data_IF_646418189287
#
_entry.id   IF_646418189287
#
_cell.length_a   1.000
_cell.length_b   1.000
_cell.length_c   1.000
_cell.angle_alpha   90.00
_cell.angle_beta   90.00
_cell.angle_gamma   90.00
#
_symmetry.space_group_name_H-M   'P 1'
#
loop_
_entity.id
_entity.type
_entity.pdbx_description
1 polymer ?
#
# COMPACT_ATOMS: atom_id res chain seq x y z
N UNK A 1 17.57 5.68 25.77
CA UNK A 1 17.29 4.82 24.10
C UNK A 1 16.58 5.11 23.09
N UNK A 2 17.27 6.29 21.92
CA UNK A 2 16.61 6.21 21.08
C UNK A 2 15.73 5.73 20.24
N UNK A 3 14.53 6.60 19.84
CA UNK A 3 13.09 5.86 19.31
C UNK A 3 13.66 5.43 17.86
N UNK A 4 12.10 5.22 17.33
CA UNK A 4 11.80 4.90 15.48
C UNK A 4 10.56 5.73 15.33
N UNK A 5 10.93 6.59 14.42
CA UNK A 5 10.23 7.63 13.80
C UNK A 5 9.81 7.16 12.87
N UNK A 6 8.15 7.15 12.31
CA UNK A 6 8.18 6.63 11.09
C UNK A 6 6.93 7.38 10.22
N UNK A 7 7.47 7.85 8.90
CA UNK A 7 7.06 9.01 8.69
C UNK A 7 6.19 8.58 7.42
N UNK A 8 5.19 8.25 6.68
CA UNK A 8 4.42 7.76 5.64
C UNK A 8 4.22 8.46 4.86
N UNK A 9 4.18 8.44 3.33
CA UNK A 9 3.86 9.52 2.19
C UNK A 9 4.40 11.19 2.56
N UNK A 10 5.81 11.12 2.84
CA UNK A 10 7.14 11.91 3.07
C UNK A 10 6.96 13.46 2.06
N UNK A 11 6.74 12.53 0.83
CA UNK A 11 6.58 13.64 -0.34
C UNK A 11 5.22 14.25 -0.11
N UNK A 12 4.22 14.49 0.75
CA UNK A 12 3.56 15.49 1.26
C UNK A 12 3.84 16.36 2.59
N UNK A 13 5.10 16.31 2.59
CA UNK A 13 5.26 17.60 3.91
C UNK A 13 6.31 18.61 2.42
N UNK A 14 6.23 19.61 3.27
CA UNK A 14 6.20 20.89 2.59
C UNK A 14 8.48 20.75 3.33
N UNK A 15 8.79 22.10 2.36
CA UNK A 15 10.43 22.47 2.28
C UNK A 15 10.48 22.69 3.62
N UNK A 16 9.92 23.69 4.50
CA UNK A 16 10.10 24.01 5.36
C UNK A 16 10.16 22.95 6.87
N UNK A 17 8.77 22.11 7.04
CA UNK A 17 9.31 20.37 7.27
C UNK A 17 10.63 19.64 7.41
N UNK A 18 10.93 19.67 5.86
CA UNK A 18 12.41 18.90 5.74
C UNK A 18 13.60 20.19 6.52
N UNK A 19 13.28 21.36 6.53
CA UNK A 19 14.35 21.89 7.54
C UNK A 19 14.68 21.68 8.24
N UNK A 20 13.22 21.76 8.86
CA UNK A 20 12.80 21.37 10.79
C UNK A 20 14.00 19.52 10.91
N UNK A 21 13.56 18.70 9.72
CA UNK A 21 13.72 17.67 10.27
C UNK A 21 15.53 17.53 9.81
N UNK A 22 15.83 18.20 9.36
CA UNK A 22 17.34 17.99 8.81
C UNK A 22 17.97 18.48 10.49
N UNK A 23 17.31 19.49 10.50
CA UNK A 23 18.07 20.35 11.83
C UNK A 23 17.80 19.05 13.05
N UNK A 24 16.67 18.26 13.27
CA UNK A 24 16.51 17.43 14.37
C UNK A 24 17.41 16.41 14.06
N UNK A 25 17.45 15.52 13.14
CA UNK A 25 18.42 14.32 12.58
C UNK A 25 20.18 15.03 13.01
N UNK A 26 20.38 16.18 13.19
CA UNK A 26 21.46 16.84 13.28
C UNK A 26 21.79 16.63 15.02
N UNK A 27 20.50 16.13 15.56
CA UNK A 27 21.04 16.34 17.36
C UNK A 27 21.71 15.14 17.36
N UNK A 28 22.30 14.51 18.35
CA UNK A 28 22.57 14.21 18.87
C UNK A 28 21.89 12.77 20.04
N UNK A 29 20.06 13.31 20.06
CA UNK A 29 19.36 12.24 20.65
C UNK A 29 18.46 12.41 19.64
N UNK A 30 18.26 12.52 18.43
CA UNK A 30 17.88 11.90 17.02
C UNK A 30 17.33 10.74 17.48
N UNK A 31 16.23 10.12 17.06
CA UNK A 31 15.33 8.69 16.75
C UNK A 31 16.17 8.24 15.24
N UNK A 32 15.86 7.01 14.95
CA UNK A 32 16.04 6.58 14.00
C UNK A 32 14.65 7.06 13.01
N UNK A 33 15.03 7.88 11.45
CA UNK A 33 14.04 8.08 11.30
C UNK A 33 13.79 7.07 9.62
N UNK A 34 12.52 6.89 9.59
CA UNK A 34 11.92 5.87 8.64
C UNK A 34 11.22 6.69 7.70
N UNK A 35 11.50 7.05 6.40
CA UNK A 35 10.55 7.60 5.48
C UNK A 35 9.63 6.56 4.48
N UNK A 36 8.70 6.73 4.44
CA UNK A 36 7.91 5.82 3.39
C UNK A 36 7.41 6.67 1.92
N UNK A 37 7.86 6.24 0.75
CA UNK A 37 6.83 7.19 -0.60
C UNK A 37 6.47 6.00 -1.19
N UNK A 38 5.40 6.28 -2.01
CA UNK A 38 4.95 6.04 -3.51
C UNK A 38 5.17 6.91 -4.11
N UNK A 39 5.85 7.49 -4.65
CA UNK A 39 5.67 8.52 -5.54
C UNK A 39 7.58 8.51 -6.11
N UNK A 40 7.94 8.47 -7.17
CA UNK A 40 8.83 8.04 -7.58
C UNK A 40 10.07 9.60 -8.09
N UNK A 41 9.37 10.46 -8.77
CA UNK A 41 9.80 12.28 -8.86
C UNK A 41 8.42 13.18 -8.52
N UNK A 42 8.58 14.22 -7.83
CA UNK A 42 7.30 15.06 -7.71
C UNK A 42 7.79 16.60 -7.22
N UNK A 43 6.99 16.98 -7.09
CA UNK A 43 7.59 18.28 -6.65
C UNK A 43 7.62 18.67 -5.36
N UNK A 44 8.31 19.40 -4.57
CA UNK A 44 8.86 19.61 -3.20
C UNK A 44 7.33 20.79 -2.74
N UNK A 45 6.63 20.39 -1.83
CA UNK A 45 5.93 21.07 -1.64
C UNK A 45 6.22 22.54 -1.04
N UNK A 46 5.31 23.95 -1.09
CA UNK A 46 6.20 25.04 -1.03
C UNK A 46 7.76 25.33 -1.85
N UNK A 47 7.82 24.65 -2.75
CA UNK A 47 9.07 24.72 -3.40
C UNK A 47 8.38 24.76 -5.41
N UNK A 48 9.55 25.55 -6.25
CA UNK A 48 9.22 24.89 -7.49
C UNK A 48 9.63 24.27 -7.69
N UNK A 49 10.72 22.86 -7.19
CA UNK A 49 11.82 22.23 -7.14
C UNK A 49 11.22 20.81 -7.46
N UNK A 50 11.26 19.95 -8.53
CA UNK A 50 10.97 18.81 -8.95
C UNK A 50 12.25 17.94 -8.13
N UNK A 51 11.93 16.63 -7.31
CA UNK A 51 12.60 15.90 -6.73
C UNK A 51 12.66 14.87 -6.78
N UNK A 52 13.41 13.56 -6.97
CA UNK A 52 12.99 12.10 -6.43
C UNK A 52 12.42 12.57 -5.28
N UNK A 53 11.42 11.63 -4.71
CA UNK A 53 10.66 11.29 -3.70
C UNK A 53 10.07 12.11 -3.12
N UNK A 54 10.10 13.62 -3.94
CA UNK A 54 9.45 15.12 -3.65
C UNK A 54 10.42 15.09 -1.85
N UNK A 55 11.64 14.81 -2.21
CA UNK A 55 12.54 14.96 -0.91
C UNK A 55 13.33 15.99 -1.27
N UNK A 56 14.06 17.22 -0.79
CA UNK A 56 15.84 18.23 -1.01
C UNK A 56 16.10 17.06 -1.34
N UNK A 57 17.45 17.46 -1.95
CA UNK A 57 18.91 16.61 -2.60
C UNK A 57 19.69 16.66 -0.94
N UNK A 58 19.81 17.33 -0.51
CA UNK A 58 20.71 17.37 0.63
C UNK A 58 20.06 16.24 1.73
N UNK A 59 18.70 15.95 1.78
CA UNK A 59 18.17 15.11 2.61
C UNK A 59 18.12 13.41 1.91
N UNK A 60 18.33 13.66 1.09
CA UNK A 60 18.24 12.49 -0.50
C UNK A 60 19.67 11.69 -0.28
N UNK A 61 21.15 12.61 0.11
CA UNK A 61 22.19 12.17 -0.28
C UNK A 61 22.77 11.67 1.31
N UNK A 62 21.84 11.74 2.38
CA UNK A 62 22.37 11.44 3.55
C UNK A 62 21.01 10.18 4.24
N UNK A 63 19.86 9.69 3.17
CA UNK A 63 18.78 8.60 3.46
C UNK A 63 19.81 7.19 3.19
N UNK A 64 19.48 5.97 3.58
CA UNK A 64 19.94 4.87 2.80
C UNK A 64 18.28 4.34 2.00
N UNK A 65 18.47 4.37 0.82
CA UNK A 65 17.43 3.75 -0.15
C UNK A 65 16.89 2.24 -0.31
N UNK A 66 15.45 2.24 0.38
CA UNK A 66 15.58 0.16 0.32
C UNK A 66 14.08 -0.04 -0.48
N UNK A 67 14.16 -0.12 -1.58
CA UNK A 67 13.66 -0.58 -2.99
C UNK A 67 12.38 -1.83 -2.57
N UNK A 68 11.10 -1.63 -2.72
CA UNK A 68 10.17 -2.54 -2.45
C UNK A 68 9.67 -3.14 -3.83
N UNK A 69 10.14 -4.59 -3.82
CA UNK A 69 9.61 -5.15 -4.98
C UNK A 69 8.14 -5.54 -4.96
N UNK A 70 7.37 -5.84 -5.98
CA UNK A 70 6.01 -6.53 -5.82
C UNK A 70 5.98 -7.57 -5.27
N UNK A 71 4.60 -8.62 -5.00
CA UNK A 71 4.96 -9.69 -4.06
C UNK A 71 4.56 -10.49 -5.39
N UNK A 72 4.91 -11.79 -5.48
CA UNK A 72 4.66 -12.68 -6.20
C UNK A 72 3.19 -13.66 -5.68
N UNK A 73 2.28 -14.33 -6.98
CA UNK A 73 1.58 -14.49 -6.52
C UNK A 73 1.00 -15.89 -5.77
N UNK A 74 2.41 -16.64 -5.19
CA UNK A 74 2.35 -17.54 -4.21
C UNK A 74 2.78 -16.93 -2.86
N UNK A 75 3.16 -15.56 -3.02
CA UNK A 75 3.59 -14.76 -1.37
C UNK A 75 2.12 -14.16 -1.02
N UNK A 76 1.72 -14.16 -2.30
CA UNK A 76 -0.03 -13.01 -2.50
C UNK A 76 -0.81 -14.04 -1.65
N UNK A 77 -0.55 -14.92 -2.09
CA UNK A 77 -1.40 -16.47 -1.64
C UNK A 77 -1.55 -16.62 0.17
N UNK A 78 0.21 -16.55 0.49
CA UNK A 78 0.64 -17.30 2.00
C UNK A 78 0.12 -15.69 2.86
N UNK A 79 0.62 -14.59 2.60
CA UNK A 79 -0.18 -13.39 3.17
C UNK A 79 -1.64 -13.19 3.45
N UNK A 80 -2.62 -13.69 2.38
CA UNK A 80 -4.17 -13.80 2.25
C UNK A 80 -4.31 -15.28 3.35
N UNK A 81 -3.65 -16.30 3.31
CA UNK A 81 -3.76 -17.39 4.04
C UNK A 81 -3.93 -16.59 5.11
N UNK A 82 -2.64 -16.39 6.07
CA UNK A 82 -2.42 -15.26 7.38
C UNK A 82 -3.18 -14.82 8.07
N UNK A 83 -3.63 -13.78 6.75
CA UNK A 83 -4.82 -12.70 7.30
C UNK A 83 -6.33 -13.41 7.46
N UNK A 84 -6.59 -14.40 6.68
CA UNK A 84 -7.96 -14.78 6.57
C UNK A 84 -7.98 -16.03 7.70
N UNK A 85 -6.82 -16.17 8.57
CA UNK A 85 -6.46 -16.84 9.60
C UNK A 85 -6.56 -15.93 10.69
N UNK A 86 -5.84 -14.93 10.91
CA UNK A 86 -5.89 -13.89 11.66
C UNK A 86 -7.27 -13.01 12.01
N UNK A 87 -8.13 -13.36 10.89
CA UNK A 87 -9.59 -12.40 11.29
C UNK A 87 -10.92 -13.39 10.94
N UNK A 88 -10.87 -14.85 11.08
CA UNK A 88 -11.18 -16.16 11.53
C UNK A 88 -11.87 -16.03 10.26
N UNK A 89 -11.53 -15.97 8.99
CA UNK A 89 -12.14 -16.29 8.09
C UNK A 89 -11.71 -17.54 7.29
N UNK A 90 -12.32 -18.74 7.71
CA UNK A 90 -11.96 -19.74 6.90
C UNK A 90 -12.61 -19.97 5.30
N UNK A 91 -11.56 -20.38 4.50
CA UNK A 91 -12.10 -20.07 3.25
C UNK A 91 -11.65 -21.38 2.47
N UNK A 92 -12.15 -21.89 1.09
CA UNK A 92 -11.61 -22.70 0.40
C UNK A 92 -10.50 -23.06 -0.34
N UNK A 93 -9.91 -23.49 -0.78
CA UNK A 93 -8.68 -23.63 -1.30
C UNK A 93 -8.47 -23.37 -2.91
N UNK A 94 -9.79 -23.31 -3.37
CA UNK A 94 -10.10 -22.74 -5.07
C UNK A 94 -10.48 -20.97 -4.58
N UNK A 95 -11.25 -20.75 -3.75
CA UNK A 95 -11.43 -19.41 -3.17
C UNK A 95 -10.00 -18.88 -2.97
N UNK A 96 -9.32 -18.86 -2.24
CA UNK A 96 -8.05 -18.51 -1.72
C UNK A 96 -7.25 -18.26 -3.01
N UNK A 97 -7.25 -18.65 -4.24
CA UNK A 97 -6.44 -18.73 -5.54
C UNK A 97 -7.17 -17.59 -5.95
N UNK A 98 -8.49 -17.49 -6.54
CA UNK A 98 -9.46 -16.50 -6.73
C UNK A 98 -8.69 -14.95 -6.26
N UNK A 99 -9.05 -15.27 -4.58
CA UNK A 99 -8.33 -14.27 -3.95
C UNK A 99 -6.92 -13.43 -4.05
N UNK A 100 -6.51 -14.52 -4.41
CA UNK A 100 -4.48 -14.06 -5.11
C UNK A 100 -4.54 -13.90 -5.95
N UNK A 101 -5.27 -14.19 -7.34
CA UNK A 101 -5.72 -13.50 -8.50
C UNK A 101 -5.71 -12.05 -8.40
N UNK A 102 -6.64 -12.14 -7.79
CA UNK A 102 -7.73 -10.94 -7.55
C UNK A 102 -6.72 -9.54 -7.11
N UNK A 103 -5.99 -10.10 -6.06
CA UNK A 103 -5.03 -9.25 -5.21
C UNK A 103 -3.77 -8.85 -6.29
N UNK A 104 -3.60 -9.37 -7.29
CA UNK A 104 -2.62 -9.63 -8.31
C UNK A 104 -2.74 -8.00 -9.54
N UNK A 105 -4.01 -8.68 -9.36
CA UNK A 105 -4.81 -7.13 -10.53
C UNK A 105 -5.09 -6.15 -9.71
N UNK A 106 -5.36 -6.41 -8.88
CA UNK A 106 -5.82 -5.06 -7.78
C UNK A 106 -4.94 -4.35 -7.23
N UNK A 107 -4.84 -4.67 -5.61
CA UNK A 107 -4.04 -4.32 -4.08
C UNK A 107 -4.30 -5.58 -2.94
N UNK A 108 -3.27 -6.05 -2.19
CA UNK A 108 -3.38 -6.61 -1.53
C UNK A 108 -4.52 -5.46 -0.16
N UNK A 109 -4.45 -4.43 -0.27
CA UNK A 109 -5.69 -3.69 0.97
C UNK A 109 -6.61 -3.99 0.05
N UNK A 110 -7.67 -3.91 -1.23
CA UNK A 110 -8.60 -4.14 -1.96
C UNK A 110 -9.13 -5.39 -1.32
N UNK A 111 -8.35 -6.78 -1.12
CA UNK A 111 -8.36 -7.92 -1.07
C UNK A 111 -8.59 -8.23 0.41
N UNK A 112 -7.85 -7.57 1.18
CA UNK A 112 -7.99 -7.62 2.64
C UNK A 112 -9.44 -7.08 3.47
N UNK A 113 -9.63 -6.04 2.57
CA UNK A 113 -10.71 -5.41 3.19
C UNK A 113 -12.25 -6.33 2.62
N UNK A 114 -12.13 -7.55 1.71
CA UNK A 114 -12.90 -8.40 1.15
C UNK A 114 -13.04 -9.43 2.33
N UNK A 115 -12.59 -9.92 3.01
CA UNK A 115 -12.35 -10.99 3.74
C UNK A 115 -13.34 -11.05 4.68
N UNK A 116 -13.43 -9.59 5.38
CA UNK A 116 -14.69 -9.84 6.58
C UNK A 116 -16.26 -10.14 5.59
N UNK A 117 -16.30 -9.24 5.00
CA UNK A 117 -17.88 -9.14 4.08
C UNK A 117 -17.69 -10.50 3.51
N UNK A 118 -17.11 -11.43 2.58
CA UNK A 118 -17.01 -13.01 2.22
C UNK A 118 -17.31 -13.56 3.38
N UNK A 119 -17.03 -13.49 4.68
CA UNK A 119 -17.13 -13.89 5.87
C UNK A 119 -19.11 -14.22 6.16
N UNK A 120 -19.51 -12.79 6.21
CA UNK A 120 -20.55 -12.31 6.89
C UNK A 120 -21.57 -12.69 5.53
N UNK A 121 -21.48 -12.94 4.54
CA UNK A 121 -21.78 -13.26 3.25
C UNK A 121 -22.15 -14.71 3.63
N UNK A 122 -21.00 -15.75 3.76
CA UNK A 122 -21.24 -16.75 3.71
C UNK A 122 -21.92 -17.14 5.20
N UNK A 123 -22.16 -16.62 6.33
CA UNK A 123 -22.42 -16.28 7.42
C UNK A 123 -24.24 -16.49 7.01
N UNK A 124 -24.98 -15.83 6.17
CA UNK A 124 -26.10 -15.01 5.93
C UNK A 124 -26.31 -16.91 5.23
N UNK A 125 -25.65 -16.84 4.38
CA UNK A 125 -26.05 -17.88 3.71
C UNK A 125 -26.10 -19.53 4.83
N UNK A 126 -26.12 -19.12 5.68
CA UNK A 126 -25.75 -20.41 6.33
C UNK A 126 -24.36 -21.54 6.67
N UNK A 127 -23.26 -21.13 6.17
CA UNK A 127 -22.34 -21.48 5.75
C UNK A 127 -21.01 -20.77 6.84
N UNK A 128 -19.98 -22.04 7.57
CA UNK A 128 -18.82 -21.42 7.88
C UNK A 128 -17.84 -20.83 7.28
N UNK A 129 -17.53 -21.52 5.75
CA UNK A 129 -16.38 -21.07 4.61
C UNK A 129 -17.03 -20.68 4.11
N UNK A 130 -15.79 -19.70 3.35
CA UNK A 130 -16.18 -18.96 2.32
C UNK A 130 -15.99 -19.72 1.19
N UNK A 131 -16.48 -19.80 0.39
CA UNK A 131 -16.24 -20.20 -1.35
C UNK A 131 -16.43 -19.77 -2.43
N UNK A 132 -16.25 -19.62 -3.23
CA UNK A 132 -16.15 -19.12 -4.82
C UNK A 132 -16.96 -17.95 -4.84
N UNK A 133 -18.07 -18.73 -4.94
CA UNK A 133 -19.13 -17.47 -4.73
C UNK A 133 -19.55 -16.50 -4.17
N UNK A 134 -18.91 -16.58 -2.88
CA UNK A 134 -19.06 -15.48 -1.94
C UNK A 134 -17.94 -14.37 -2.47
N UNK A 135 -16.92 -14.44 -3.00
CA UNK A 135 -16.43 -13.71 -2.95
C UNK A 135 -16.65 -12.87 -4.67
N UNK A 136 -17.31 -14.05 -5.59
CA UNK A 136 -17.90 -13.21 -6.78
C UNK A 136 -19.06 -11.94 -6.33
N UNK A 137 -20.24 -12.60 -5.87
CA UNK A 137 -21.11 -11.74 -5.54
C UNK A 137 -20.53 -10.12 -4.45
N UNK A 138 -19.08 -10.52 -3.47
CA UNK A 138 -19.00 -9.44 -2.68
C UNK A 138 -17.85 -8.32 -3.77
N UNK A 139 -17.27 -9.21 -4.81
CA UNK A 139 -16.40 -8.10 -5.60
C UNK A 139 -17.76 -7.54 -6.72
N UNK A 140 -18.53 -8.06 -6.87
CA UNK A 140 -19.87 -7.14 -7.25
C UNK A 140 -20.32 -5.71 -6.56
N UNK A 141 -20.17 -6.11 -5.15
CA UNK A 141 -21.20 -4.83 -4.61
C UNK A 141 -20.00 -4.20 -3.98
N UNK A 142 -19.27 -4.61 -3.70
CA UNK A 142 -17.79 -3.25 -3.64
C UNK A 142 -17.19 -3.15 -4.62
N UNK A 143 -16.90 -1.83 -4.98
CA UNK A 143 -16.37 -1.19 -5.85
C UNK A 143 -14.42 -1.40 -5.46
N UNK A 144 -14.05 -1.94 -6.13
CA UNK A 144 -12.85 -2.28 -6.24
C UNK A 144 -11.54 -1.80 -7.54
N UNK A 145 -10.93 -0.58 -7.05
CA UNK A 145 -10.00 0.16 -8.21
C UNK A 145 -8.72 -1.26 -8.77
N UNK A 146 -9.09 -1.45 -10.11
CA UNK A 146 -8.42 -2.15 -10.31
C UNK A 146 -6.94 -1.16 -10.64
N UNK A 147 -5.75 -1.72 -10.92
CA UNK A 147 -4.57 -0.86 -11.07
C UNK A 147 -4.80 -0.17 -12.63
N UNK A 148 -5.17 -0.64 -13.49
CA UNK A 148 -5.08 -0.30 -14.86
C UNK A 148 -6.55 0.13 -15.58
N UNK A 149 -7.48 0.27 -14.07
CA UNK A 149 -9.14 1.17 -14.17
C UNK A 149 -8.79 2.53 -14.13
N UNK A 150 -8.52 3.79 -14.98
CA UNK A 150 -8.94 5.00 -14.98
C UNK A 150 -10.53 5.24 -14.88
N UNK A 151 -11.36 5.25 -13.94
CA UNK A 151 -12.58 5.08 -13.61
C UNK A 151 -13.06 6.62 -14.33
N UNK A 152 -12.51 7.15 -14.44
CA UNK A 152 -12.85 8.75 -15.06
C UNK A 152 -12.04 9.18 -16.24
N UNK A 153 -11.01 8.45 -16.93
CA UNK A 153 -10.86 8.91 -18.15
C UNK A 153 -9.72 10.23 -18.37
N UNK A 154 -9.77 10.93 -17.38
CA UNK A 154 -8.57 11.75 -17.31
C UNK A 154 -7.48 11.45 -17.49
N UNK A 155 -6.83 11.86 -18.78
CA UNK A 155 -5.24 11.51 -19.44
C UNK A 155 -3.96 11.75 -17.93
N UNK A 156 -3.73 10.69 -17.61
CA UNK A 156 -2.09 10.76 -16.41
C UNK A 156 -1.30 11.68 -17.45
N UNK A 157 -0.85 12.74 -17.77
CA UNK A 157 0.31 13.16 -17.83
C UNK A 157 1.53 12.32 -17.39
N UNK A 158 2.07 11.12 -18.24
CA UNK A 158 3.13 10.48 -18.24
C UNK A 158 3.95 10.86 -18.22
N UNK A 159 4.72 10.80 -17.22
CA UNK A 159 6.33 11.19 -16.74
C UNK A 159 6.92 9.73 -16.87
N UNK A 160 7.67 9.79 -18.00
CA UNK A 160 8.51 8.20 -18.38
C UNK A 160 9.19 7.98 -17.21
N UNK A 161 9.32 6.83 -17.15
CA UNK A 161 10.02 5.74 -16.38
C UNK A 161 11.78 6.03 -17.02
N UNK A 162 12.22 5.91 -16.48
CA UNK A 162 13.55 5.79 -16.33
C UNK A 162 14.46 5.78 -14.95
#
# INVERSE_FOLDING_TARGET
MPGVLFIDEVHMLDLECFTYLHRALESTISPVVIFATNRGVCKIRGSDEVSPHGMPRDLLDRVLIVPTIEYSLEELKKIISIRAAAEHVNMSPSCLKIVADLAHETSMRAVAQLLTPARIHAQVSGREIVEDEDIKEITDLFVINRRNENPFGLSDGAAPHS
#
